data_IF_768240585691
#
_entry.id   IF_768240585691
#
_cell.length_a   1.000
_cell.length_b   1.000
_cell.length_c   1.000
_cell.angle_alpha   90.00
_cell.angle_beta   90.00
_cell.angle_gamma   90.00
#
_symmetry.space_group_name_H-M   'P 1'
#
loop_
_entity.id
_entity.type
_entity.pdbx_description
1 polymer ?
#
# COMPACT_ATOMS: atom_id res chain seq x y z
N UNK A 1 10.24 14.25 -5.84
CA UNK A 1 9.69 12.70 -5.69
C UNK A 1 8.13 12.78 -5.35
N UNK A 2 7.42 12.16 -6.06
CA UNK A 2 6.35 12.11 -6.38
C UNK A 2 6.01 10.55 -5.10
N UNK A 3 5.55 10.80 -4.02
CA UNK A 3 5.48 9.55 -3.15
C UNK A 3 4.01 9.21 -2.82
N UNK A 4 2.92 8.67 -3.70
CA UNK A 4 2.06 8.27 -3.64
C UNK A 4 2.17 7.06 -5.04
N UNK A 5 1.94 5.51 -4.20
CA UNK A 5 2.14 4.85 -4.50
C UNK A 5 0.85 3.72 -4.68
N UNK A 6 -0.05 4.25 -4.94
CA UNK A 6 -1.40 3.86 -5.27
C UNK A 6 -2.21 4.39 -6.83
N UNK A 7 -2.02 3.75 -7.87
CA UNK A 7 -2.63 4.32 -9.04
C UNK A 7 -4.15 3.93 -9.36
N UNK A 8 -4.34 2.96 -8.94
CA UNK A 8 -5.54 3.36 -9.29
C UNK A 8 -6.74 2.28 -7.98
N UNK A 9 -8.00 2.44 -7.66
CA UNK A 9 -8.83 1.76 -6.89
C UNK A 9 -9.97 1.06 -7.27
N UNK A 10 -9.79 -0.07 -7.13
CA UNK A 10 -10.21 -0.85 -7.73
C UNK A 10 -11.73 -1.46 -7.22
N UNK A 11 -12.02 -1.60 -5.87
CA UNK A 11 -12.73 -1.57 -5.38
C UNK A 11 -13.05 -1.09 -3.61
N UNK A 12 -14.40 -0.49 -3.23
CA UNK A 12 -13.96 0.34 -2.15
C UNK A 12 -15.70 -0.25 -1.51
N UNK A 13 -15.44 -0.52 -0.11
CA UNK A 13 -16.60 -0.90 0.73
C UNK A 13 -16.23 -0.29 1.87
N UNK A 14 -16.93 1.26 2.48
CA UNK A 14 -16.85 1.93 3.55
C UNK A 14 -17.01 1.29 4.62
N UNK A 15 -16.13 1.23 5.63
CA UNK A 15 -15.56 0.77 7.09
C UNK A 15 -15.05 -0.45 6.91
N UNK A 16 -14.77 -1.55 5.77
CA UNK A 16 -14.88 -2.92 5.44
C UNK A 16 -13.71 -2.98 4.36
N UNK A 17 -13.75 -2.80 3.40
CA UNK A 17 -12.88 -3.28 2.76
C UNK A 17 -12.06 -2.06 1.18
N UNK A 18 -10.70 -2.06 1.14
CA UNK A 18 -10.35 -1.10 -0.33
C UNK A 18 -9.72 -2.23 -1.21
N UNK A 19 -9.63 -2.62 -2.23
CA UNK A 19 -8.63 -2.56 -3.05
C UNK A 19 -7.98 -1.81 -4.10
N UNK A 20 -6.71 -2.23 -4.51
CA UNK A 20 -6.26 -1.30 -5.39
C UNK A 20 -4.78 -1.41 -6.07
N UNK A 21 -4.39 -1.05 -7.38
CA UNK A 21 -3.47 -1.55 -8.00
C UNK A 21 -1.85 -0.53 -8.02
N UNK A 22 -0.93 -0.95 -7.70
CA UNK A 22 0.49 -0.70 -8.01
C UNK A 22 0.69 -1.11 -9.13
N UNK A 23 1.47 -0.09 -10.25
CA UNK A 23 2.19 -0.36 -11.18
C UNK A 23 3.33 0.03 -10.81
N UNK A 24 4.96 -1.09 -11.31
CA UNK A 24 6.00 -1.06 -10.85
C UNK A 24 6.49 -0.46 -12.15
N UNK A 25 6.72 0.54 -11.74
CA UNK A 25 7.42 1.14 -13.26
C UNK A 25 9.19 1.57 -13.01
N UNK A 26 9.88 1.37 -14.46
CA UNK A 26 11.44 1.96 -14.07
C UNK A 26 11.41 3.71 -13.96
N UNK A 27 10.37 4.49 -14.40
CA UNK A 27 10.78 6.02 -13.98
C UNK A 27 10.48 6.19 -12.37
N UNK A 28 10.30 5.25 -11.41
CA UNK A 28 10.39 5.51 -10.10
C UNK A 28 11.59 5.64 -9.53
N UNK A 29 11.41 6.77 -8.84
CA UNK A 29 12.68 7.35 -8.29
C UNK A 29 14.06 6.54 -7.46
N UNK A 30 13.34 5.32 -6.83
CA UNK A 30 14.30 4.62 -6.40
C UNK A 30 14.55 3.47 -6.60
N UNK A 31 13.93 3.65 -7.49
CA UNK A 31 14.58 1.93 -8.37
C UNK A 31 15.64 2.00 -9.06
N UNK A 32 16.22 3.13 -9.29
CA UNK A 32 17.80 3.33 -9.94
C UNK A 32 18.80 2.75 -8.84
N UNK A 33 18.60 3.31 -7.44
CA UNK A 33 18.86 2.89 -6.45
C UNK A 33 18.84 0.88 -5.64
N UNK A 34 18.02 0.95 -6.18
CA UNK A 34 17.38 -0.89 -5.98
C UNK A 34 17.21 -1.77 -6.65
N UNK A 35 18.29 -2.56 -7.34
CA UNK A 35 19.53 -2.44 -6.80
C UNK A 35 20.06 -1.78 -8.44
N UNK A 36 21.19 -0.92 -8.64
CA UNK A 36 21.75 -0.66 -9.91
C UNK A 36 22.05 -1.96 -10.59
N UNK A 37 21.59 -2.16 -12.06
CA UNK A 37 21.14 -3.33 -13.15
C UNK A 37 20.41 -4.40 -12.89
N UNK A 38 20.14 -4.46 -11.81
CA UNK A 38 18.78 -4.96 -10.80
C UNK A 38 17.41 -4.41 -10.45
N UNK A 39 16.84 -3.98 -10.68
CA UNK A 39 15.87 -3.07 -9.82
C UNK A 39 14.56 -3.94 -9.75
N UNK A 40 14.12 -4.08 -8.01
CA UNK A 40 13.74 -4.52 -7.82
C UNK A 40 12.74 -3.42 -6.70
N UNK A 41 11.05 -3.58 -6.78
CA UNK A 41 10.56 -2.96 -5.70
C UNK A 41 10.68 -3.46 -4.39
N UNK A 42 11.32 -2.43 -3.39
CA UNK A 42 11.49 -2.46 -2.01
C UNK A 42 10.37 -3.22 -1.52
N UNK A 43 10.39 -4.00 -0.81
CA UNK A 43 9.55 -4.36 0.26
C UNK A 43 8.59 -3.70 1.16
N UNK A 44 9.59 -2.38 1.11
CA UNK A 44 8.84 -1.37 2.67
C UNK A 44 7.65 -0.42 1.35
N UNK A 45 8.59 0.13 0.29
CA UNK A 45 7.52 0.61 -0.54
C UNK A 45 5.98 -0.20 -0.96
N UNK A 46 6.21 -1.25 -1.39
CA UNK A 46 5.36 -2.03 -1.26
C UNK A 46 4.13 -2.01 0.06
N UNK A 47 4.81 -2.17 1.64
CA UNK A 47 3.89 -1.76 3.03
C UNK A 47 3.39 -0.85 2.51
N UNK A 48 4.37 0.31 2.30
CA UNK A 48 3.88 1.58 2.24
C UNK A 48 2.65 1.90 1.18
N UNK A 49 2.81 1.28 0.05
CA UNK A 49 1.49 1.46 -0.71
C UNK A 49 0.18 0.82 -0.11
N UNK A 50 0.20 -0.05 0.72
CA UNK A 50 -1.12 -0.83 1.47
C UNK A 50 -1.33 0.50 2.44
N UNK A 51 -0.27 1.08 3.32
CA UNK A 51 -0.28 1.85 4.29
C UNK A 51 -1.26 3.05 3.47
N UNK A 52 -1.05 3.61 2.55
CA UNK A 52 -1.64 4.40 1.58
C UNK A 52 -3.08 4.18 1.35
N UNK A 53 -3.15 2.86 0.86
CA UNK A 53 -4.21 2.43 0.86
C UNK A 53 -5.32 2.31 2.15
N UNK A 54 -4.94 1.69 2.92
CA UNK A 54 -5.24 2.01 4.16
C UNK A 54 -5.78 3.18 4.67
N UNK A 55 -4.87 4.33 4.38
CA UNK A 55 -5.60 5.87 4.66
C UNK A 55 -6.52 6.38 3.65
N UNK A 56 -6.75 5.79 2.73
CA UNK A 56 -7.48 5.52 1.56
C UNK A 56 -9.15 5.28 2.23
N UNK A 57 -8.85 4.13 2.38
CA UNK A 57 -10.03 3.29 3.52
C UNK A 57 -10.84 4.35 4.47
N UNK A 58 -9.79 4.88 5.19
CA UNK A 58 -10.23 5.40 6.88
C UNK A 58 -10.63 6.78 6.35
N UNK A 59 -9.89 7.23 5.46
CA UNK A 59 -10.21 8.90 4.92
C UNK A 59 -12.11 9.04 4.38
N UNK A 60 -12.18 8.11 3.34
CA UNK A 60 -13.12 8.26 2.53
C UNK A 60 -14.15 7.67 3.43
N UNK A 61 -13.82 6.62 4.48
CA UNK A 61 -15.33 6.11 5.53
C UNK A 61 -15.76 6.98 6.18
N UNK A 62 -14.74 8.11 6.97
CA UNK A 62 -15.00 8.78 7.45
C UNK A 62 -15.48 10.74 6.52
N UNK A 63 -15.57 10.60 5.53
CA UNK A 63 -15.97 11.84 4.67
C UNK A 63 -14.59 12.29 5.07
N UNK A 64 -13.82 12.23 4.68
CA UNK A 64 -12.42 13.24 5.00
C UNK A 64 -12.22 13.68 6.48
N UNK A 65 -12.66 13.10 7.18
CA UNK A 65 -12.44 13.96 8.70
C UNK A 65 -11.61 12.73 9.27
N UNK A 66 -11.07 12.26 9.00
CA UNK A 66 -10.08 11.48 9.82
C UNK A 66 -8.81 11.52 8.90
N UNK A 67 -7.67 11.35 9.47
CA UNK A 67 -6.38 11.25 9.04
C UNK A 67 -6.08 10.00 9.26
N UNK A 68 -4.88 8.87 8.82
CA UNK A 68 -4.64 7.78 8.58
C UNK A 68 -2.95 7.74 9.93
N UNK A 69 -2.56 7.37 10.26
CA UNK A 69 -1.19 7.20 10.90
C UNK A 69 -0.46 6.00 11.11
N UNK A 70 0.18 4.99 10.12
CA UNK A 70 1.01 3.85 10.69
C UNK A 70 1.60 3.84 11.90
N UNK A 71 1.46 3.27 13.31
CA UNK A 71 1.89 3.49 14.11
C UNK A 71 2.79 1.70 14.67
N UNK A 72 2.39 0.92 14.16
CA UNK A 72 2.83 -0.38 14.18
C UNK A 72 2.27 -1.43 13.21
N UNK A 73 3.60 -2.20 12.51
CA UNK A 73 3.51 -3.61 11.74
C UNK A 73 4.00 -4.82 12.21
N UNK A 74 2.88 -5.19 12.56
CA UNK A 74 2.88 -6.20 13.69
C UNK A 74 3.24 -8.04 13.12
N UNK A 75 3.01 -8.09 11.73
CA UNK A 75 4.09 -8.92 10.98
C UNK A 75 4.10 -8.57 9.77
N UNK A 76 4.93 -8.57 8.73
CA UNK A 76 4.94 -9.34 7.50
C UNK A 76 5.82 -10.06 6.75
N UNK A 77 5.28 -10.50 5.54
CA UNK A 77 6.58 -11.39 4.98
C UNK A 77 6.37 -11.24 3.66
N UNK A 78 7.42 -11.40 2.73
CA UNK A 78 7.90 -11.33 1.49
C UNK A 78 8.16 -12.81 0.81
N UNK A 79 7.52 -12.99 0.04
CA UNK A 79 7.21 -14.15 -0.64
C UNK A 79 8.11 -14.37 -2.11
N UNK A 80 8.09 -13.39 -2.83
CA UNK A 80 8.38 -12.88 -3.61
C UNK A 80 9.12 -11.18 -4.18
N UNK A 81 9.83 -11.07 -5.47
CA UNK A 81 9.76 -9.33 -5.67
C UNK A 81 8.64 -9.38 -7.03
N UNK A 82 8.78 -7.82 -6.98
CA UNK A 82 8.17 -7.37 -7.95
C UNK A 82 9.00 -6.80 -8.60
N UNK A 83 9.03 -6.37 -9.79
CA UNK A 83 10.15 -6.03 -10.99
C UNK A 83 9.44 -4.55 -12.21
N UNK A 84 10.18 -4.30 -12.14
CA UNK A 84 9.49 -2.96 -13.24
C UNK A 84 8.89 -4.11 -14.58
N UNK A 85 7.71 -3.12 -14.56
CA UNK A 85 6.49 -4.09 -15.47
C UNK A 85 5.63 -5.16 -14.62
N UNK A 86 5.66 -4.63 -13.63
CA UNK A 86 4.56 -5.58 -12.95
C UNK A 86 3.89 -4.81 -12.17
N UNK A 87 2.50 -5.40 -12.68
CA UNK A 87 1.03 -4.62 -11.80
C UNK A 87 0.91 -5.56 -10.04
N UNK A 88 0.88 -5.03 -9.31
CA UNK A 88 0.56 -5.27 -7.60
C UNK A 88 -0.42 -5.11 -7.68
N UNK A 89 -1.09 -6.34 -7.46
CA UNK A 89 -2.53 -6.20 -6.41
C UNK A 89 -2.42 -5.92 -5.23
N UNK A 90 -3.41 -4.45 -4.38
CA UNK A 90 -3.28 -4.26 -3.38
C UNK A 90 -4.55 -4.58 -2.68
N UNK A 91 -4.49 -5.02 -1.35
CA UNK A 91 -6.01 -5.34 -0.92
C UNK A 91 -5.91 -4.95 0.74
N UNK A 92 -6.40 -4.44 1.34
CA UNK A 92 -6.52 -4.14 2.51
C UNK A 92 -8.09 -4.40 3.22
N UNK A 93 -8.03 -4.83 4.22
CA UNK A 93 -9.28 -5.18 5.06
C UNK A 93 -9.61 -5.10 6.58
N UNK A 94 -10.38 -4.05 6.76
CA UNK A 94 -10.84 -3.68 8.24
C UNK A 94 -10.67 -4.51 9.31
N UNK A 95 -10.00 -5.10 9.92
CA UNK A 95 -10.52 -6.23 10.76
C UNK A 95 -10.96 -5.54 12.36
N UNK A 96 -12.18 -6.24 12.54
CA UNK A 96 -12.65 -5.61 13.59
C UNK A 96 -12.03 -5.66 15.03
N UNK A 97 -12.07 -4.52 15.65
CA UNK A 97 -10.59 -4.74 16.87
C UNK A 97 -11.58 -4.55 17.96
N UNK A 98 -11.04 -5.53 18.37
CA UNK A 98 -10.98 -6.10 20.01
C UNK A 98 -9.83 -4.87 20.16
N UNK A 99 -10.17 -3.18 20.56
CA UNK A 99 -9.37 -1.92 20.85
C UNK A 99 -8.20 -2.05 19.78
N UNK A 100 -9.00 -0.78 18.83
CA UNK A 100 -7.75 0.11 18.12
C UNK A 100 -6.56 -1.00 17.23
N UNK A 101 -6.99 -1.98 16.56
CA UNK A 101 -5.68 -2.30 14.97
C UNK A 101 -6.66 -2.69 14.05
N UNK A 102 -6.00 -1.97 12.90
CA UNK A 102 -6.60 -1.91 11.83
C UNK A 102 -5.33 -3.57 10.82
N UNK A 103 -5.52 -4.24 10.60
CA UNK A 103 -4.72 -5.19 9.43
C UNK A 103 -4.19 -4.65 8.29
N UNK A 104 -3.19 -4.65 8.14
CA UNK A 104 -2.23 -3.92 6.88
C UNK A 104 -1.81 -5.55 6.14
#
# INVERSE_FOLDING_TARGET
>A
MRYLLVDHITEYKPGELIRGIKNVAMSEDFLEFHFPKNPIMPGVMLLEALTQLTGWLEAASSDFKNWFLVTKVAKSNFYGFAFPGDQVELEVELVSAGEGNTKV
#
